data_IF_263242512758
#
_entry.id   IF_263242512758
#
_cell.length_a   1.000
_cell.length_b   1.000
_cell.length_c   1.000
_cell.angle_alpha   90.00
_cell.angle_beta   90.00
_cell.angle_gamma   90.00
#
_symmetry.space_group_name_H-M   'P 1'
#
loop_
_entity.id
_entity.type
_entity.pdbx_description
1 polymer ?
#
# COMPACT_ATOMS: atom_id res chain seq x y z
N UNK A 1 -28.29 -52.71 -40.20
CA UNK A 1 -27.32 -50.81 -39.83
C UNK A 1 -27.40 -50.31 -41.20
N UNK A 2 -27.95 -49.21 -40.46
CA UNK A 2 -27.97 -48.24 -41.90
C UNK A 2 -28.27 -46.87 -40.76
N UNK A 3 -27.70 -45.98 -41.21
CA UNK A 3 -27.68 -44.70 -40.04
C UNK A 3 -27.96 -43.53 -41.32
N UNK A 4 -29.32 -43.04 -40.62
CA UNK A 4 -29.81 -42.09 -41.33
C UNK A 4 -28.79 -40.98 -40.85
N UNK A 5 -28.41 -39.94 -42.03
CA UNK A 5 -27.80 -38.77 -41.69
C UNK A 5 -28.77 -37.32 -41.70
N UNK A 6 -28.89 -36.54 -41.16
CA UNK A 6 -29.76 -35.86 -41.25
C UNK A 6 -29.09 -34.53 -41.23
N UNK A 7 -29.05 -33.52 -42.29
CA UNK A 7 -28.45 -31.73 -42.17
C UNK A 7 -29.32 -31.39 -41.22
N UNK A 8 -28.31 -30.38 -40.81
CA UNK A 8 -28.15 -29.16 -40.00
C UNK A 8 -29.50 -28.13 -40.56
N UNK A 9 -30.17 -27.58 -39.52
CA UNK A 9 -31.36 -26.75 -40.03
C UNK A 9 -30.50 -25.21 -40.46
N UNK A 10 -30.71 -24.72 -41.44
CA UNK A 10 -30.62 -22.78 -41.99
C UNK A 10 -30.93 -22.16 -40.92
N UNK A 11 -30.24 -21.31 -40.37
CA UNK A 11 -30.17 -20.18 -39.53
C UNK A 11 -30.48 -18.97 -40.36
N UNK A 12 -32.04 -18.77 -41.17
CA UNK A 12 -31.65 -17.53 -41.63
C UNK A 12 -31.98 -15.93 -40.89
N UNK A 13 -30.66 -15.37 -41.29
CA UNK A 13 -30.76 -13.41 -40.45
C UNK A 13 -32.02 -12.95 -40.00
N UNK A 14 -32.16 -12.90 -38.77
CA UNK A 14 -33.15 -12.01 -38.53
C UNK A 14 -32.30 -10.09 -38.36
N UNK A 15 -32.91 -9.50 -39.75
CA UNK A 15 -32.33 -8.14 -39.50
C UNK A 15 -32.91 -7.22 -38.56
N UNK A 16 -32.48 -6.85 -37.67
CA UNK A 16 -32.92 -5.85 -36.20
C UNK A 16 -32.98 -4.07 -36.95
N UNK A 17 -34.14 -3.72 -37.36
CA UNK A 17 -34.51 -2.42 -37.02
C UNK A 17 -34.32 -1.51 -36.02
N UNK A 18 -33.23 -0.38 -36.91
CA UNK A 18 -32.74 0.76 -35.89
C UNK A 18 -33.95 1.16 -34.50
N UNK A 19 -33.71 1.07 -33.67
CA UNK A 19 -34.29 1.90 -32.16
C UNK A 19 -33.51 3.22 -32.07
N UNK A 20 -34.37 4.27 -32.58
CA UNK A 20 -34.65 5.81 -32.46
C UNK A 20 -34.61 6.16 -31.12
N UNK A 21 -33.38 7.23 -30.62
CA UNK A 21 -33.53 7.60 -28.91
C UNK A 21 -33.71 9.09 -28.93
N UNK A 22 -34.76 8.93 -27.72
CA UNK A 22 -35.59 9.99 -27.39
C UNK A 22 -34.45 11.06 -27.44
N UNK A 23 -34.15 12.57 -27.45
CA UNK A 23 -33.49 13.68 -26.73
C UNK A 23 -33.88 14.01 -25.38
N UNK A 24 -32.92 15.06 -24.96
CA UNK A 24 -33.31 15.57 -24.47
C UNK A 24 -33.38 15.69 -22.59
N UNK A 25 -33.00 15.78 -21.74
CA UNK A 25 -33.21 16.27 -20.66
C UNK A 25 -31.92 16.88 -19.61
N UNK A 26 -32.69 17.96 -19.77
CA UNK A 26 -31.66 19.17 -18.64
C UNK A 26 -30.89 18.77 -17.51
N UNK A 27 -29.52 18.54 -17.28
CA UNK A 27 -29.48 18.21 -15.63
C UNK A 27 -28.95 19.61 -15.10
N UNK A 28 -29.31 20.73 -13.92
CA UNK A 28 -28.99 21.25 -13.54
C UNK A 28 -27.76 20.73 -12.24
N UNK A 29 -27.02 21.37 -12.31
CA UNK A 29 -25.70 21.34 -10.88
C UNK A 29 -26.33 21.82 -10.12
N UNK A 30 -26.23 21.06 -9.03
CA UNK A 30 -26.39 21.14 -7.49
C UNK A 30 -24.91 21.31 -7.01
N UNK A 31 -25.37 22.41 -6.64
CA UNK A 31 -23.45 23.06 -5.46
C UNK A 31 -23.45 22.33 -4.41
N UNK A 32 -21.98 21.69 -4.29
CA UNK A 32 -21.73 21.22 -2.79
C UNK A 32 -21.62 21.81 -1.79
N UNK A 33 -22.52 22.09 -0.51
CA UNK A 33 -22.46 22.46 0.84
C UNK A 33 -20.80 21.70 1.26
N UNK A 34 -20.10 22.56 1.79
CA UNK A 34 -18.49 22.33 2.50
C UNK A 34 -19.47 22.41 4.44
N UNK A 35 -19.35 21.35 4.78
CA UNK A 35 -19.22 21.47 6.25
C UNK A 35 -17.95 20.78 6.78
N UNK A 36 -17.08 22.21 7.50
CA UNK A 36 -15.85 22.32 8.04
C UNK A 36 -16.28 21.37 9.56
N UNK A 37 -15.85 20.14 9.45
CA UNK A 37 -16.21 19.64 11.24
C UNK A 37 -14.73 19.42 11.66
N UNK A 38 -13.87 19.76 12.09
CA UNK A 38 -12.47 19.55 12.89
C UNK A 38 -12.78 19.18 14.04
N UNK A 39 -12.59 17.78 13.67
CA UNK A 39 -12.59 16.75 14.93
C UNK A 39 -11.04 16.63 15.19
N UNK A 40 -11.59 16.91 17.04
CA UNK A 40 -10.10 17.04 17.41
C UNK A 40 -9.79 15.50 18.02
N UNK A 41 -7.93 15.44 18.22
CA UNK A 41 -7.66 14.18 18.05
C UNK A 41 -7.85 13.56 19.78
N UNK A 42 -8.59 12.46 19.94
CA UNK A 42 -8.84 12.01 20.96
C UNK A 42 -7.29 11.37 22.08
N UNK A 43 -6.76 11.58 23.55
CA UNK A 43 -5.77 11.02 23.74
C UNK A 43 -5.94 9.21 23.37
N UNK A 44 -4.31 8.80 23.25
CA UNK A 44 -4.03 7.30 23.56
C UNK A 44 -4.70 6.97 25.00
N UNK A 45 -4.95 5.37 24.87
CA UNK A 45 -5.60 4.61 25.69
C UNK A 45 -4.30 4.33 26.69
N UNK A 46 -4.24 4.65 28.43
CA UNK A 46 -3.43 3.70 28.91
C UNK A 46 -3.08 2.81 29.53
N UNK A 47 -2.73 1.88 29.54
CA UNK A 47 -2.18 0.81 29.63
C UNK A 47 -1.62 0.49 30.60
N UNK A 48 -2.06 0.13 31.52
CA UNK A 48 -1.33 -0.32 32.97
C UNK A 48 -1.40 -2.14 33.20
N UNK A 49 0.43 -2.60 33.20
CA UNK A 49 0.98 -4.00 33.07
C UNK A 49 1.09 -4.31 34.62
N UNK A 50 0.21 -4.91 35.18
CA UNK A 50 0.60 -5.40 36.67
C UNK A 50 0.71 -7.24 36.07
N UNK A 51 2.28 -7.56 36.95
CA UNK A 51 2.74 -8.85 37.02
C UNK A 51 2.18 -9.41 38.12
N UNK A 52 1.41 -10.90 37.84
CA UNK A 52 1.49 -11.59 38.79
C UNK A 52 2.13 -12.59 38.62
N UNK A 53 2.71 -13.20 39.89
CA UNK A 53 4.04 -14.30 40.83
C UNK A 53 3.39 -15.56 39.68
N UNK A 54 2.41 -15.57 38.89
CA UNK A 54 2.22 -16.91 38.04
C UNK A 54 3.03 -17.29 36.38
N UNK A 55 3.73 -16.02 36.04
CA UNK A 55 4.13 -16.27 34.73
C UNK A 55 3.10 -15.90 33.44
N UNK A 56 1.74 -15.66 33.77
CA UNK A 56 0.94 -15.33 32.89
C UNK A 56 0.56 -14.13 32.86
N UNK A 57 0.70 -13.67 31.37
CA UNK A 57 0.07 -11.98 30.96
C UNK A 57 -1.27 -12.12 30.76
N UNK A 58 -2.27 -11.97 31.49
CA UNK A 58 -3.64 -11.32 31.77
C UNK A 58 -3.75 -9.79 31.26
N UNK A 59 -4.05 -9.55 29.96
CA UNK A 59 -4.29 -8.21 29.62
C UNK A 59 -6.28 -8.16 30.14
N UNK A 60 -6.42 -7.61 31.42
CA UNK A 60 -7.56 -7.41 31.89
C UNK A 60 -7.69 -5.73 31.52
N UNK A 61 -8.99 -5.43 30.42
CA UNK A 61 -9.35 -4.93 30.54
C UNK A 61 -10.91 -4.12 31.13
N UNK A 62 -10.42 -3.34 32.48
CA UNK A 62 -10.84 -2.38 33.03
C UNK A 62 -12.15 -1.42 32.86
N UNK A 63 -13.78 -1.58 32.03
CA UNK A 63 -14.33 -0.50 31.70
C UNK A 63 -14.84 0.46 32.97
N UNK A 64 -14.11 0.62 33.97
CA UNK A 64 -14.88 1.52 35.30
C UNK A 64 -13.64 2.67 35.14
N UNK A 65 -12.77 2.90 34.56
CA UNK A 65 -11.93 3.92 34.53
C UNK A 65 -12.04 5.30 33.16
N UNK A 66 -13.57 4.60 32.68
CA UNK A 66 -14.19 5.74 32.06
C UNK A 66 -14.64 7.05 32.46
N UNK A 67 -14.72 6.84 33.56
CA UNK A 67 -15.56 8.20 34.63
C UNK A 67 -14.73 8.42 35.66
N UNK A 68 -13.95 8.51 35.27
CA UNK A 68 -12.97 9.80 36.40
C UNK A 68 -13.23 11.27 36.02
N UNK A 69 -13.77 12.16 36.88
CA UNK A 69 -14.12 13.57 37.06
C UNK A 69 -12.69 14.25 36.18
N UNK A 70 -13.02 15.10 35.40
CA UNK A 70 -12.20 16.01 35.13
C UNK A 70 -11.67 16.84 36.19
N UNK A 71 -10.11 17.23 36.91
CA UNK A 71 -9.44 17.92 37.09
C UNK A 71 -10.08 19.42 37.10
N UNK A 72 -10.34 20.26 37.87
CA UNK A 72 -10.63 21.80 38.13
C UNK A 72 -9.80 22.82 37.24
N UNK A 73 -10.23 23.60 36.67
CA UNK A 73 -9.03 24.09 35.68
C UNK A 73 -8.21 25.13 37.12
N UNK A 74 -7.17 25.12 36.32
CA UNK A 74 -5.84 25.92 37.32
C UNK A 74 -5.99 27.29 36.91
N UNK A 75 -6.38 28.67 38.06
CA UNK A 75 -6.32 29.86 37.34
C UNK A 75 -4.79 30.76 37.71
N UNK A 76 -4.48 30.85 36.20
CA UNK A 76 -2.84 31.06 35.93
C UNK A 76 -2.68 32.74 36.66
N UNK A 77 -2.44 32.63 37.39
CA UNK A 77 -2.15 34.36 38.15
C UNK A 77 -0.80 34.98 37.40
N UNK A 78 -1.45 36.28 36.41
CA UNK A 78 -0.06 37.14 35.48
C UNK A 78 0.62 38.39 36.42
N UNK A 79 1.37 37.75 36.80
CA UNK A 79 1.97 39.55 37.60
C UNK A 79 3.23 40.14 36.41
N UNK A 80 2.83 41.16 36.42
CA UNK A 80 3.45 42.32 35.77
C UNK A 80 4.32 43.09 36.69
N UNK A 81 5.50 43.16 36.39
CA UNK A 81 6.17 44.01 37.11
C UNK A 81 6.99 45.25 36.22
N UNK A 82 7.28 46.02 36.54
CA UNK A 82 7.58 47.13 35.96
C UNK A 82 8.66 47.72 35.55
N UNK A 83 9.23 48.31 34.91
CA UNK A 83 10.73 48.52 34.10
C UNK A 83 11.00 49.70 35.20
N UNK A 84 12.12 49.70 35.45
CA UNK A 84 13.07 50.68 36.11
C UNK A 84 14.18 51.10 35.88
N UNK A 85 15.15 52.01 34.90
CA UNK A 85 16.07 52.85 34.25
C UNK A 85 16.95 52.92 35.74
N UNK A 86 18.07 52.48 35.51
CA UNK A 86 19.42 53.00 36.01
C UNK A 86 20.81 53.68 34.66
N UNK A 87 21.33 54.73 34.49
CA UNK A 87 22.34 55.05 34.06
C UNK A 87 23.68 54.14 34.65
N UNK A 88 24.65 53.94 34.64
CA UNK A 88 25.92 53.69 35.25
C UNK A 88 26.80 53.57 34.49
N UNK A 89 27.92 54.60 34.17
CA UNK A 89 29.05 54.90 33.42
C UNK A 89 30.26 54.17 34.50
N UNK A 90 30.69 52.78 34.06
CA UNK A 90 31.98 52.75 34.65
C UNK A 90 33.01 51.66 33.65
N UNK A 91 33.89 51.96 32.93
CA UNK A 91 35.15 51.29 32.69
C UNK A 91 35.12 49.90 32.49
N UNK A 92 35.75 49.86 31.08
CA UNK A 92 35.85 49.00 29.65
C UNK A 92 37.27 48.35 30.45
N UNK A 93 36.81 47.03 30.68
CA UNK A 93 37.38 45.94 30.55
C UNK A 93 37.37 45.20 29.39
N UNK A 94 38.60 44.86 28.76
CA UNK A 94 38.67 44.27 27.62
C UNK A 94 38.92 42.89 28.12
N UNK A 95 37.82 42.27 28.06
CA UNK A 95 38.15 40.74 28.02
C UNK A 95 38.01 40.04 26.59
N UNK A 96 39.18 39.87 26.50
CA UNK A 96 39.06 38.60 25.10
C UNK A 96 38.14 37.84 24.67
N UNK A 97 36.97 38.24 23.95
CA UNK A 97 35.73 37.46 23.80
C UNK A 97 36.84 36.31 23.15
N UNK A 98 36.39 34.79 23.59
CA UNK A 98 36.34 33.50 24.06
C UNK A 98 35.91 33.44 22.07
N UNK A 99 36.82 32.66 20.96
CA UNK A 99 36.57 32.16 19.65
C UNK A 99 34.95 31.32 19.72
N UNK A 100 34.27 32.70 19.46
CA UNK A 100 33.22 31.81 18.54
C UNK A 100 33.32 30.18 17.79
N UNK A 101 32.85 29.22 18.63
CA UNK A 101 33.31 27.71 17.84
C UNK A 101 32.36 28.04 16.39
N UNK A 102 33.25 28.05 15.32
CA UNK A 102 32.64 27.96 13.75
C UNK A 102 32.10 26.27 14.04
N UNK A 103 30.69 26.95 13.80
CA UNK A 103 30.37 25.24 13.54
C UNK A 103 30.06 24.83 11.77
N UNK A 104 31.17 24.28 12.15
CA UNK A 104 31.80 23.37 11.32
C UNK A 104 30.83 22.53 10.53
N UNK A 105 29.55 22.24 10.79
CA UNK A 105 28.74 21.42 10.36
C UNK A 105 28.90 21.49 8.89
N UNK A 106 29.86 20.09 8.48
CA UNK A 106 29.60 19.65 7.14
C UNK A 106 28.20 19.06 7.16
N UNK A 107 27.04 19.75 6.29
CA UNK A 107 25.59 19.23 6.21
C UNK A 107 25.97 17.83 5.98
N UNK A 108 25.21 16.82 7.01
CA UNK A 108 25.40 15.41 6.41
C UNK A 108 25.08 15.05 5.11
N UNK A 109 26.29 14.38 4.77
CA UNK A 109 26.29 13.95 3.89
C UNK A 109 25.26 13.04 3.10
N UNK A 110 24.67 13.55 2.13
CA UNK A 110 23.37 13.07 1.48
C UNK A 110 23.53 12.20 0.35
N UNK A 111 24.10 11.11 1.00
CA UNK A 111 24.05 9.59 -0.15
C UNK A 111 22.71 9.79 -0.87
N UNK A 112 23.49 10.52 -1.85
CA UNK A 112 22.18 10.53 -3.21
C UNK A 112 22.25 9.05 -3.68
N UNK A 113 20.80 8.82 -3.20
CA UNK A 113 20.21 7.44 -3.54
C UNK A 113 20.54 6.60 -5.05
N UNK A 114 21.84 6.05 -5.16
CA UNK A 114 22.52 5.67 -6.36
C UNK A 114 21.10 4.95 -7.20
N UNK A 115 20.97 5.18 -8.49
CA UNK A 115 20.58 4.04 -8.85
C UNK A 115 21.25 2.86 -9.62
N UNK A 116 20.88 1.81 -9.18
CA UNK A 116 21.76 0.63 -9.58
C UNK A 116 22.15 0.53 -10.70
N UNK A 117 23.27 0.08 -11.21
CA UNK A 117 23.31 -0.26 -12.67
C UNK A 117 23.20 -1.01 -13.07
N UNK A 118 22.83 -2.47 -12.29
CA UNK A 118 22.11 -3.98 -12.89
C UNK A 118 20.98 -3.94 -12.55
N UNK A 119 20.57 -5.40 -12.31
CA UNK A 119 18.83 -5.47 -11.77
C UNK A 119 19.29 -5.69 -10.58
N UNK A 120 18.52 -5.85 -9.30
CA UNK A 120 18.38 -6.30 -7.88
C UNK A 120 17.11 -6.82 -7.62
N UNK A 121 17.86 -7.92 -6.89
CA UNK A 121 16.94 -9.45 -6.92
C UNK A 121 16.10 -8.93 -4.88
N UNK A 122 15.08 -8.21 -4.80
CA UNK A 122 14.27 -8.38 -3.44
C UNK A 122 13.80 -9.59 -2.94
N UNK A 123 13.92 -9.61 -2.38
CA UNK A 123 13.32 -10.61 -1.38
C UNK A 123 11.74 -10.42 -0.27
N UNK A 124 10.90 -11.14 -0.29
CA UNK A 124 9.65 -11.04 0.78
C UNK A 124 9.79 -12.09 1.79
N UNK A 125 10.33 -12.06 2.71
CA UNK A 125 10.41 -12.57 3.74
C UNK A 125 9.81 -12.10 4.89
N UNK A 126 8.86 -12.94 5.88
CA UNK A 126 8.13 -13.07 6.52
C UNK A 126 8.86 -12.27 7.57
N UNK A 127 7.72 -11.45 8.31
CA UNK A 127 8.26 -10.42 9.92
C UNK A 127 7.24 -10.31 10.49
N UNK A 128 7.10 -11.14 11.35
CA UNK A 128 5.62 -10.84 12.11
C UNK A 128 4.94 -11.85 12.08
N UNK A 129 3.70 -10.82 12.57
CA UNK A 129 2.09 -11.56 12.33
C UNK A 129 1.39 -10.82 11.53
N UNK A 130 1.03 -12.00 10.32
CA UNK A 130 0.72 -11.08 8.94
C UNK A 130 1.49 -10.09 8.08
N UNK A 131 2.67 -10.09 8.68
CA UNK A 131 3.55 -9.16 7.78
C UNK A 131 4.95 -9.63 7.30
N UNK A 132 4.80 -8.84 6.27
CA UNK A 132 6.25 -9.33 5.56
C UNK A 132 7.42 -7.98 5.32
N UNK A 133 9.03 -7.99 5.02
CA UNK A 133 9.49 -6.97 4.79
C UNK A 133 10.42 -7.51 3.35
N UNK A 134 10.45 -6.29 2.38
CA UNK A 134 11.17 -6.41 1.22
C UNK A 134 12.49 -6.04 1.92
N UNK A 135 13.31 -7.09 1.43
CA UNK A 135 14.95 -7.05 1.99
C UNK A 135 15.73 -7.11 0.36
N UNK A 136 16.88 -6.24 0.40
CA UNK A 136 17.71 -6.74 -0.89
C UNK A 136 18.55 -7.90 -0.75
N UNK A 137 19.25 -7.89 -1.41
CA UNK A 137 20.41 -9.28 -1.85
C UNK A 137 21.11 -8.63 -0.46
N UNK A 138 21.98 -9.16 -0.08
CA UNK A 138 23.34 -9.54 1.02
C UNK A 138 24.37 -8.07 0.28
N UNK A 139 24.74 -8.73 -0.51
CA UNK A 139 25.87 -8.21 -1.64
C UNK A 139 25.49 -6.56 -2.22
N UNK A 140 24.28 -6.03 -1.42
CA UNK A 140 23.72 -4.64 -1.87
C UNK A 140 24.70 -3.74 -0.96
N UNK A 141 24.66 -2.45 -1.52
CA UNK A 141 25.89 -1.13 -0.62
C UNK A 141 24.10 -1.29 0.76
N UNK A 142 22.99 -1.15 0.52
CA UNK A 142 22.22 -1.07 1.56
C UNK A 142 21.26 -2.32 1.85
N UNK A 143 21.53 -3.10 2.74
CA UNK A 143 20.94 -4.32 3.33
C UNK A 143 19.70 -4.28 4.05
N UNK A 144 19.16 -2.95 4.30
CA UNK A 144 18.09 -2.41 4.99
C UNK A 144 16.68 -2.84 4.49
N UNK A 145 15.57 -3.45 5.35
CA UNK A 145 14.30 -3.47 4.42
C UNK A 145 14.03 -2.31 3.76
N UNK A 146 13.60 -2.34 2.59
CA UNK A 146 12.83 -1.36 1.81
C UNK A 146 11.52 -1.07 1.95
N UNK A 147 10.81 -1.71 2.26
CA UNK A 147 9.08 -2.17 2.50
C UNK A 147 8.51 -2.77 3.80
N UNK A 148 7.99 -2.37 4.44
CA UNK A 148 6.97 -2.97 5.30
C UNK A 148 5.69 -3.49 4.82
N UNK A 149 5.23 -4.67 4.93
CA UNK A 149 3.73 -4.52 4.44
C UNK A 149 3.44 -5.93 5.21
N UNK A 150 2.25 -5.13 5.68
CA UNK A 150 1.10 -5.80 7.06
C UNK A 150 -0.32 -6.21 5.50
N UNK A 151 -0.80 -7.53 6.30
CA UNK A 151 -2.04 -7.74 5.88
C UNK A 151 -2.99 -7.76 6.61
N UNK A 152 -4.28 -7.01 6.68
CA UNK A 152 -5.21 -6.71 8.34
C UNK A 152 -6.83 -7.64 7.53
N UNK A 153 -7.36 -8.11 8.12
CA UNK A 153 -8.27 -8.43 7.71
C UNK A 153 -9.37 -7.91 8.46
N UNK A 154 -10.98 -7.32 7.10
CA UNK A 154 -12.39 -7.05 8.09
C UNK A 154 -12.96 -7.87 8.77
N UNK A 155 -12.67 -7.53 10.30
CA UNK A 155 -13.65 -8.26 10.96
C UNK A 155 -15.21 -8.91 10.96
N UNK A 156 -15.81 -7.29 10.03
CA UNK A 156 -16.82 -7.19 10.01
C UNK A 156 -17.43 -8.27 8.21
N UNK A 157 -16.06 -8.45 7.69
CA UNK A 157 -16.23 -8.76 6.54
C UNK A 157 -14.67 -10.10 6.17
N UNK A 158 -14.74 -11.23 6.56
CA UNK A 158 -13.41 -11.67 7.03
C UNK A 158 -12.85 -12.21 4.98
N UNK A 159 -14.06 -11.89 4.42
CA UNK A 159 -13.19 -12.43 2.71
C UNK A 159 -12.61 -10.99 2.65
N UNK A 160 -12.46 -10.11 3.02
CA UNK A 160 -11.73 -9.00 2.95
C UNK A 160 -10.54 -8.81 3.26
N UNK A 161 -9.89 -8.50 2.84
CA UNK A 161 -7.99 -8.12 3.22
C UNK A 161 -7.77 -6.90 2.78
N UNK A 162 -7.17 -5.87 3.94
CA UNK A 162 -6.28 -4.60 3.74
C UNK A 162 -5.37 -4.99 3.73
N UNK A 163 -4.11 -4.59 2.49
CA UNK A 163 -2.92 -4.92 2.26
C UNK A 163 -2.21 -3.06 2.68
N UNK A 164 -1.10 -3.36 3.52
CA UNK A 164 -0.52 -2.13 3.59
C UNK A 164 0.75 -1.75 3.18
N UNK A 165 1.37 -1.18 2.93
CA UNK A 165 3.10 -0.88 2.26
C UNK A 165 3.54 0.00 2.55
N UNK A 166 4.11 0.16 3.35
CA UNK A 166 4.90 1.65 4.00
C UNK A 166 6.41 1.06 3.89
N UNK A 167 7.30 2.25 3.39
CA UNK A 167 8.43 2.47 3.74
C UNK A 167 9.61 1.78 4.87
N UNK A 168 10.71 1.16 4.26
CA UNK A 168 11.24 0.95 5.80
C UNK A 168 11.19 -0.69 5.88
N UNK A 169 11.33 -0.98 7.69
CA UNK A 169 11.27 -2.06 8.03
C UNK A 169 9.90 -2.43 9.08
N UNK A 170 9.14 -1.32 9.40
CA UNK A 170 8.23 -1.27 10.16
C UNK A 170 7.04 -0.59 9.93
N UNK A 171 5.90 -0.46 10.95
CA UNK A 171 4.73 -0.08 10.25
C UNK A 171 4.80 1.47 10.35
N UNK A 172 5.93 2.16 11.25
CA UNK A 172 5.52 3.99 11.68
C UNK A 172 6.70 4.44 10.14
N UNK A 173 6.95 3.39 9.16
CA UNK A 173 7.69 3.74 7.92
C UNK A 173 6.39 4.77 7.04
N UNK A 174 7.09 5.54 6.25
CA UNK A 174 5.74 6.54 5.30
C UNK A 174 4.89 5.53 4.36
N UNK A 175 3.84 6.15 4.64
CA UNK A 175 2.72 5.51 3.81
C UNK A 175 3.00 5.17 2.52
N UNK A 176 3.21 4.15 1.88
CA UNK A 176 2.66 4.21 0.48
C UNK A 176 1.79 3.92 0.17
N UNK A 177 1.10 3.03 -0.16
CA UNK A 177 -0.13 2.29 -0.79
C UNK A 177 -1.00 1.51 0.54
N UNK A 178 -2.34 1.33 0.09
CA UNK A 178 -3.32 0.17 1.46
C UNK A 178 -4.32 0.19 -0.10
N UNK A 179 -4.52 -1.03 -0.02
CA UNK A 179 -5.33 -1.78 -1.39
C UNK A 179 -6.31 -2.34 0.30
N UNK A 180 -8.01 -2.89 -0.77
CA UNK A 180 -8.77 -3.21 0.29
C UNK A 180 -9.33 -4.32 -1.04
N UNK A 181 -9.28 -5.96 -0.74
CA UNK A 181 -9.67 -6.77 -1.81
C UNK A 181 -10.11 -7.98 -1.64
N UNK A 182 -10.83 -8.77 -1.98
CA UNK A 182 -11.65 -9.75 -1.35
C UNK A 182 -12.36 -10.55 -2.81
N UNK A 183 -13.04 -11.48 -1.90
CA UNK A 183 -13.73 -12.31 -2.68
C UNK A 183 -15.51 -11.75 -2.56
N UNK A 184 -15.38 -10.74 -1.81
CA UNK A 184 -17.24 -10.04 -1.75
C UNK A 184 -17.13 -9.29 -3.02
N UNK A 185 -18.73 -8.95 -2.73
CA UNK A 185 -19.50 -8.03 -3.91
C UNK A 185 -19.13 -6.69 -3.76
N UNK A 186 -18.12 -6.62 -2.53
CA UNK A 186 -18.02 -5.13 -1.84
C UNK A 186 -16.71 -4.65 -3.57
N UNK A 187 -16.50 -3.29 -4.14
CA UNK A 187 -15.65 -2.94 -4.78
C UNK A 187 -14.07 -2.86 -4.25
N UNK A 188 -13.07 -3.73 -4.81
CA UNK A 188 -11.77 -3.53 -4.81
C UNK A 188 -11.56 -1.97 -4.56
N UNK A 189 -10.58 -1.77 -3.67
CA UNK A 189 -10.15 0.05 -3.34
C UNK A 189 -8.75 -0.02 -3.74
N UNK A 190 -8.34 1.45 -4.13
CA UNK A 190 -6.69 1.50 -3.73
C UNK A 190 -6.47 2.67 -3.48
N UNK A 191 -5.75 3.17 -2.26
CA UNK A 191 -5.35 4.04 -1.90
C UNK A 191 -3.69 4.43 -1.89
N UNK A 192 -3.22 5.68 -2.75
CA UNK A 192 -1.96 5.70 -3.12
C UNK A 192 -1.71 6.82 -3.41
N UNK A 193 -0.59 7.51 -2.87
CA UNK A 193 0.04 9.28 -3.10
C UNK A 193 -1.30 9.90 -2.29
N UNK A 194 -1.36 9.45 -1.55
CA UNK A 194 -3.12 10.36 -0.72
C UNK A 194 -4.12 10.46 -1.61
N UNK A 195 -4.29 9.49 -2.70
CA UNK A 195 -5.58 9.34 -3.54
C UNK A 195 -6.16 7.71 -3.33
N UNK A 196 -7.65 8.28 -3.08
CA UNK A 196 -7.95 7.34 -3.16
C UNK A 196 -9.07 6.60 -4.64
N UNK A 197 -8.55 5.33 -5.09
CA UNK A 197 -9.12 4.75 -6.29
C UNK A 197 -9.96 3.55 -6.27
N UNK A 198 -10.89 3.29 -7.23
CA UNK A 198 -11.26 1.95 -7.49
C UNK A 198 -10.40 1.46 -7.87
N UNK A 199 -10.31 -0.17 -7.62
CA UNK A 199 -9.14 -0.86 -8.36
C UNK A 199 -9.33 -1.52 -9.64
N UNK A 200 -10.39 -1.35 -10.27
CA UNK A 200 -11.19 -1.81 -11.36
C UNK A 200 -9.99 -0.12 -12.80
N UNK A 201 -10.21 0.83 -11.83
CA UNK A 201 -9.75 1.80 -12.64
C UNK A 201 -7.86 1.94 -12.77
N UNK A 202 -7.56 1.83 -11.67
CA UNK A 202 -6.16 1.32 -11.44
C UNK A 202 -5.58 0.14 -12.20
N UNK A 203 -5.89 -0.77 -12.47
CA UNK A 203 -5.38 -2.02 -12.79
C UNK A 203 -6.93 -3.06 -13.25
N UNK A 204 -6.54 -2.87 -14.32
CA UNK A 204 -7.54 -3.54 -15.74
C UNK A 204 -6.46 -4.82 -16.32
N UNK A 205 -7.75 -5.94 -16.28
CA UNK A 205 -6.97 -7.20 -16.70
C UNK A 205 -7.22 -6.90 -18.43
N UNK A 206 -6.15 -7.46 -18.89
CA UNK A 206 -5.98 -7.54 -20.99
C UNK A 206 -6.25 -8.67 -21.06
N UNK A 207 -6.85 -8.87 -22.25
CA UNK A 207 -7.03 -9.86 -23.65
C UNK A 207 -8.33 -10.66 -22.86
N UNK A 208 -8.35 -12.00 -23.04
CA UNK A 208 -9.18 -12.56 -22.95
C UNK A 208 -9.71 -13.14 -21.25
N UNK A 209 -10.67 -13.84 -20.96
CA UNK A 209 -11.04 -14.04 -19.48
C UNK A 209 -9.83 -14.88 -18.60
N UNK A 210 -9.38 -15.58 -19.94
CA UNK A 210 -8.21 -16.83 -19.32
C UNK A 210 -6.96 -15.88 -19.03
N UNK A 211 -6.45 -15.10 -20.03
CA UNK A 211 -5.19 -14.47 -19.87
C UNK A 211 -4.93 -13.74 -18.65
N UNK A 212 -3.54 -13.95 -18.10
CA UNK A 212 -3.40 -13.36 -17.25
C UNK A 212 -2.05 -12.46 -17.19
N UNK A 213 -2.99 -11.36 -17.93
CA UNK A 213 -2.22 -9.79 -18.50
C UNK A 213 -3.16 -8.49 -18.10
N UNK A 214 -2.21 -7.66 -16.95
CA UNK A 214 -2.80 -6.73 -16.11
C UNK A 214 -1.86 -5.62 -16.93
N UNK A 215 -3.10 -4.01 -17.03
CA UNK A 215 -2.10 -2.88 -17.29
C UNK A 215 -2.66 -2.55 -15.78
N UNK A 216 -1.56 -1.68 -15.26
CA UNK A 216 -1.62 -0.70 -14.11
C UNK A 216 -1.60 0.59 -15.18
N UNK A 217 -3.00 1.17 -14.68
CA UNK A 217 -3.07 2.91 -15.54
C UNK A 217 -3.25 3.90 -14.07
N UNK A 218 -1.94 4.62 -14.05
CA UNK A 218 -1.79 5.80 -13.48
C UNK A 218 -1.33 6.71 -14.38
N UNK A 219 -1.46 8.00 -13.94
CA UNK A 219 -1.82 9.21 -14.67
C UNK A 219 -0.04 9.65 -15.52
N UNK A 220 0.62 9.08 -14.59
CA UNK A 220 2.27 9.19 -15.04
C UNK A 220 3.10 8.33 -15.78
N UNK A 221 2.80 6.34 -15.84
CA UNK A 221 3.41 5.66 -16.03
C UNK A 221 2.56 4.51 -15.97
N UNK A 222 2.04 3.89 -17.30
CA UNK A 222 1.76 2.80 -17.32
C UNK A 222 2.49 1.41 -17.29
N UNK A 223 2.29 0.53 -16.46
CA UNK A 223 2.82 -0.81 -16.32
C UNK A 223 2.13 -1.82 -16.99
N UNK A 224 2.70 -2.70 -17.67
CA UNK A 224 2.32 -3.90 -18.25
C UNK A 224 2.94 -5.28 -17.50
N UNK A 225 1.80 -6.07 -16.67
CA UNK A 225 1.91 -7.46 -15.88
C UNK A 225 1.97 -8.76 -17.29
N UNK A 226 2.63 -9.09 -17.19
CA UNK A 226 2.84 -10.45 -17.92
C UNK A 226 3.19 -11.29 -17.46
N UNK A 227 1.61 -12.14 -16.70
CA UNK A 227 1.51 -13.30 -16.00
C UNK A 227 1.18 -14.51 -16.82
N UNK A 228 1.65 -14.58 -18.31
CA UNK A 228 1.25 -15.69 -19.26
C UNK A 228 2.04 -17.06 -18.52
N UNK A 229 3.37 -16.84 -17.83
CA UNK A 229 3.77 -18.18 -17.46
C UNK A 229 3.13 -18.24 -16.39
N UNK A 230 3.43 -19.46 -15.38
CA UNK A 230 3.11 -20.06 -14.13
C UNK A 230 3.85 -19.14 -13.09
N UNK A 231 5.20 -19.78 -13.40
CA UNK A 231 6.50 -19.51 -12.67
C UNK A 231 7.00 -17.93 -12.26
N UNK A 232 6.52 -16.87 -13.33
CA UNK A 232 6.88 -15.66 -13.21
C UNK A 232 5.74 -14.46 -13.79
N UNK A 233 5.85 -13.13 -13.25
CA UNK A 233 5.23 -12.20 -14.21
C UNK A 233 6.02 -10.91 -14.41
N UNK A 234 6.01 -10.02 -15.71
CA UNK A 234 7.56 -9.65 -15.71
C UNK A 234 6.08 -7.76 -16.21
N UNK A 235 6.84 -7.03 -15.47
CA UNK A 235 6.63 -5.98 -15.89
C UNK A 235 7.03 -4.94 -16.96
N UNK A 236 6.02 -4.44 -18.21
CA UNK A 236 6.81 -3.80 -19.14
C UNK A 236 6.42 -2.39 -19.12
N UNK A 237 6.78 -1.59 -19.89
CA UNK A 237 6.61 -0.18 -20.17
C UNK A 237 5.55 -0.10 -21.14
N UNK A 238 5.26 -1.45 -21.78
CA UNK A 238 4.42 -0.90 -23.41
C UNK A 238 4.16 -2.55 -23.18
N UNK A 239 2.63 -2.82 -23.68
CA UNK A 239 2.03 -3.82 -24.43
C UNK A 239 2.72 -4.68 -25.34
N UNK A 240 3.59 -3.68 -26.12
CA UNK A 240 4.47 -4.45 -27.27
C UNK A 240 5.31 -4.97 -26.36
N UNK A 241 5.69 -4.91 -24.78
CA UNK A 241 7.05 -5.49 -23.97
C UNK A 241 8.11 -4.88 -24.51
N UNK A 242 8.41 -3.78 -24.90
CA UNK A 242 10.19 -2.94 -25.49
C UNK A 242 10.64 -2.43 -23.98
N UNK A 243 10.00 -2.59 -23.25
CA UNK A 243 11.53 -2.34 -21.89
C UNK A 243 10.87 -2.95 -20.61
N UNK A 244 11.64 -3.86 -20.25
CA UNK A 244 11.13 -4.76 -19.04
C UNK A 244 11.71 -3.84 -18.01
N UNK A 245 10.38 -3.66 -16.69
CA UNK A 245 11.12 -2.89 -15.56
C UNK A 245 11.05 -4.19 -14.37
N UNK A 246 10.59 -4.87 -14.13
CA UNK A 246 10.51 -5.84 -13.15
C UNK A 246 9.64 -7.44 -14.08
N UNK A 247 10.70 -8.19 -13.20
CA UNK A 247 10.05 -9.44 -12.83
C UNK A 247 9.67 -10.17 -11.37
N UNK A 248 8.53 -10.62 -10.97
CA UNK A 248 7.79 -11.05 -10.12
C UNK A 248 7.48 -12.56 -9.94
N UNK A 249 8.37 -12.89 -8.80
CA UNK A 249 8.14 -14.65 -8.95
C UNK A 249 7.46 -15.12 -7.36
N UNK A 250 6.65 -15.49 -7.55
CA UNK A 250 5.36 -15.64 -6.78
C UNK A 250 5.98 -16.93 -5.53
N UNK A 251 5.71 -16.64 -4.01
CA UNK A 251 6.31 -17.95 -3.65
C UNK A 251 5.58 -19.13 -3.81
N UNK A 252 6.41 -20.46 -3.58
CA UNK A 252 6.14 -21.83 -4.34
C UNK A 252 5.77 -22.43 -2.49
N UNK A 253 5.14 -23.26 -2.59
CA UNK A 253 5.48 -24.49 -1.16
C UNK A 253 6.21 -25.81 -2.25
N UNK A 254 7.11 -26.11 -2.03
CA UNK A 254 7.67 -27.26 -2.41
C UNK A 254 6.83 -28.22 -2.48
N UNK A 255 6.75 -29.33 -3.38
CA UNK A 255 5.89 -30.54 -3.65
C UNK A 255 6.45 -31.33 -2.31
N UNK A 256 7.76 -31.70 -1.80
CA UNK A 256 8.06 -32.23 -0.65
C UNK A 256 8.65 -31.32 0.51
N UNK A 257 7.74 -31.80 1.42
CA UNK A 257 7.56 -31.09 3.00
C UNK A 257 8.90 -30.53 3.42
N UNK A 258 9.99 -31.41 3.04
CA UNK A 258 11.75 -31.42 3.66
C UNK A 258 12.07 -30.24 2.84
N UNK A 259 12.00 -29.66 1.73
CA UNK A 259 12.78 -28.93 1.29
C UNK A 259 12.19 -27.11 1.91
N UNK A 260 12.71 -26.57 1.20
CA UNK A 260 12.83 -25.00 2.63
C UNK A 260 11.90 -23.95 1.19
N UNK A 261 10.62 -23.63 1.99
CA UNK A 261 9.59 -22.76 1.21
C UNK A 261 10.67 -21.78 0.31
N UNK A 262 10.24 -21.26 -0.86
CA UNK A 262 10.64 -20.74 -1.94
C UNK A 262 10.01 -19.37 -1.53
N UNK A 263 10.73 -18.53 -1.00
CA UNK A 263 9.88 -16.93 -0.53
C UNK A 263 9.48 -16.41 -2.16
N UNK A 264 8.87 -15.61 -1.93
CA UNK A 264 8.97 -14.76 -3.04
C UNK A 264 9.66 -13.66 -3.40
N UNK A 265 9.83 -13.70 -4.86
CA UNK A 265 11.28 -12.39 -5.02
C UNK A 265 10.29 -10.86 -6.30
N UNK A 266 11.37 -10.21 -5.74
CA UNK A 266 10.75 -9.12 -6.81
C UNK A 266 12.12 -8.89 -7.56
N UNK A 267 12.28 -8.88 -8.83
CA UNK A 267 14.06 -8.53 -9.60
C UNK A 267 12.86 -6.88 -10.46
N UNK A 268 14.24 -6.10 -10.25
CA UNK A 268 13.71 -4.75 -10.26
C UNK A 268 14.83 -4.06 -10.99
N UNK A 269 14.81 -3.95 -12.72
CA UNK A 269 15.60 -3.46 -13.64
C UNK A 269 16.20 -2.08 -13.39
N UNK A 270 17.34 -1.36 -13.74
CA UNK A 270 17.63 -0.17 -13.41
C UNK A 270 16.36 0.62 -14.14
N UNK A 271 16.11 0.42 -15.00
CA UNK A 271 14.84 0.69 -15.78
C UNK A 271 13.09 1.46 -14.78
N UNK A 272 13.79 0.22 -14.35
CA UNK A 272 12.43 0.04 -13.51
C UNK A 272 12.21 0.67 -11.95
N UNK A 273 13.69 1.23 -11.42
CA UNK A 273 13.58 1.58 -10.55
C UNK A 273 12.99 3.18 -9.78
N UNK A 274 13.16 4.02 -10.76
CA UNK A 274 12.09 5.16 -10.42
C UNK A 274 10.66 4.87 -10.56
N UNK A 275 10.50 3.70 -10.80
CA UNK A 275 8.82 3.34 -10.34
C UNK A 275 8.43 2.36 -9.28
N UNK A 276 9.72 2.46 -8.97
CA UNK A 276 9.64 1.41 -7.36
C UNK A 276 8.43 1.10 -6.53
N UNK A 277 7.87 2.05 -6.34
CA UNK A 277 6.32 1.81 -5.36
C UNK A 277 5.44 1.28 -6.30
N UNK A 278 5.09 2.06 -7.58
CA UNK A 278 3.70 1.42 -8.48
C UNK A 278 4.15 -0.16 -8.67
N UNK A 279 5.80 -0.15 -8.85
CA UNK A 279 6.10 -1.88 -9.19
C UNK A 279 5.63 -2.75 -8.35
N UNK A 280 5.99 -2.57 -6.67
CA UNK A 280 5.32 -2.98 -5.44
C UNK A 280 4.41 -3.58 -5.73
N UNK A 281 3.48 -2.23 -5.25
CA UNK A 281 1.77 -2.07 -5.34
C UNK A 281 1.18 -3.27 -6.57
N UNK A 282 1.62 -2.27 -7.31
CA UNK A 282 0.68 -3.61 -8.70
C UNK A 282 1.27 -5.28 -8.40
N UNK A 283 2.54 -5.42 -8.26
CA UNK A 283 3.11 -6.52 -8.14
C UNK A 283 1.90 -7.89 -7.14
N UNK A 284 1.99 -6.84 -6.12
CA UNK A 284 1.57 -7.40 -4.71
C UNK A 284 -0.08 -7.09 -5.22
N UNK A 285 -1.40 -6.49 -5.80
CA UNK A 285 -2.38 -6.63 -6.43
C UNK A 285 -2.39 -7.80 -7.20
N UNK A 286 -1.26 -8.16 -8.37
CA UNK A 286 -1.40 -9.27 -9.71
C UNK A 286 -0.98 -10.38 -8.90
N UNK A 287 -0.57 -10.60 -7.47
CA UNK A 287 -0.22 -11.71 -6.68
C UNK A 287 -1.84 -12.20 -6.26
N UNK A 288 -2.39 -11.41 -5.68
CA UNK A 288 -4.09 -11.45 -5.34
C UNK A 288 -4.94 -11.90 -6.33
N UNK A 289 -4.85 -10.97 -7.53
CA UNK A 289 -5.59 -11.26 -8.34
C UNK A 289 -5.36 -12.75 -8.98
N UNK A 290 -4.05 -13.12 -9.36
CA UNK A 290 -3.50 -14.80 -9.37
C UNK A 290 -4.11 -15.85 -8.69
N UNK A 291 -4.33 -15.32 -7.37
CA UNK A 291 -4.69 -16.44 -6.40
C UNK A 291 -6.14 -16.30 -5.69
N UNK A 292 -6.97 -15.13 -6.03
CA UNK A 292 -8.64 -14.89 -5.75
C UNK A 292 -9.01 -15.85 -7.46
N UNK A 293 -9.77 -16.77 -7.15
CA UNK A 293 -10.75 -17.66 -7.92
C UNK A 293 -11.94 -16.48 -8.83
N UNK A 294 -11.64 -16.44 -10.20
CA UNK A 294 -12.18 -15.87 -10.91
C UNK A 294 -14.11 -16.20 -10.81
N UNK A 295 -14.71 -15.30 -10.71
CA UNK A 295 -15.83 -15.71 -10.97
C UNK A 295 -16.74 -16.56 -11.45
N UNK A 296 -15.80 -16.95 -12.92
CA UNK A 296 -16.47 -17.45 -13.62
C UNK A 296 -15.93 -19.30 -13.47
N UNK A 297 -15.10 -19.81 -12.44
CA UNK A 297 -14.76 -20.61 -11.45
C UNK A 297 -15.51 -21.02 -10.13
N UNK A 298 -16.39 -20.26 -9.38
CA UNK A 298 -16.64 -20.01 -7.95
C UNK A 298 -18.69 -20.73 -8.40
N UNK A 299 -19.09 -20.05 -9.16
CA UNK A 299 -20.94 -19.99 -9.50
C UNK A 299 -21.15 -21.61 -10.29
N UNK A 300 -20.04 -22.80 -10.35
CA UNK A 300 -21.15 -23.87 -11.40
C UNK A 300 -21.34 -25.05 -10.07
N UNK A 301 -21.59 -24.29 -8.56
CA UNK A 301 -22.29 -25.16 -7.79
C UNK A 301 -23.65 -24.70 -7.96
N UNK A 302 -24.40 -24.89 -8.80
CA UNK A 302 -25.99 -24.85 -8.74
C UNK A 302 -26.76 -25.93 -7.41
N UNK A 303 -27.48 -25.12 -6.59
CA UNK A 303 -28.24 -25.31 -5.79
C UNK A 303 -28.95 -25.16 -6.19
#
# INVERSE_FOLDING_TARGET
MSIFNVPPPDYTSVAHEPITAPEDSVIIPRQPVVEDHQSLPLPPPSSTVHTTDTGSLVLSWNPAQLYAEPPAPITRTTSRTPTQSSEGSASRVNLARPPSPTPSENPPGYVEARIPTGPVLYTFSPFGHNCMILVPPPESQDTRPQYHISVDVDCFNPLVHITTVRRGANEYGDHVAEFEMGISKSPATLSIRGKHYKLSEAMQKRGSPMSRSWAWQFVRHKLYWDGSKPIECKCYASPEKTTLYATFTPARRPEVRTQPIIQAQLKITPAGYPLFDDILVSALIVARCRATPQDNDLFNFQW
#
